data_IF_411530119767
#
_entry.id   IF_411530119767
#
_cell.length_a   1.000
_cell.length_b   1.000
_cell.length_c   1.000
_cell.angle_alpha   90.00
_cell.angle_beta   90.00
_cell.angle_gamma   90.00
#
_symmetry.space_group_name_H-M   'P 1'
#
loop_
_entity.id
_entity.type
_entity.pdbx_description
1 polymer ?
#
# COMPACT_ATOMS: atom_id res chain seq x y z
N UNK A 1 6.89 -23.07 5.46
CA UNK A 1 7.57 -21.93 4.54
C UNK A 1 6.53 -20.98 3.72
N UNK A 2 6.29 -20.47 4.56
CA UNK A 2 4.99 -19.53 3.66
C UNK A 2 5.85 -18.75 2.54
N UNK A 3 5.60 -18.81 1.41
CA UNK A 3 6.12 -17.77 0.62
C UNK A 3 5.55 -16.08 0.66
N UNK A 4 6.86 -15.29 1.36
CA UNK A 4 6.64 -13.78 1.81
C UNK A 4 5.51 -13.34 0.50
N UNK A 5 4.82 -12.36 1.66
CA UNK A 5 3.38 -12.19 0.00
C UNK A 5 3.82 -11.02 -0.86
N UNK A 6 3.68 -11.20 -2.04
CA UNK A 6 4.51 -11.18 -3.38
C UNK A 6 4.75 -9.62 -3.46
N UNK A 7 4.44 -8.63 -2.78
CA UNK A 7 4.11 -7.34 -2.45
C UNK A 7 5.10 -6.40 -1.88
N UNK A 8 6.57 -7.07 -1.13
CA UNK A 8 7.54 -6.94 -0.53
C UNK A 8 8.62 -6.47 -1.54
N UNK A 9 8.32 -5.18 -2.54
CA UNK A 9 9.29 -4.33 -3.08
C UNK A 9 10.91 -4.78 -3.32
N UNK A 10 10.98 -4.59 -1.57
CA UNK A 10 12.45 -4.54 -1.33
C UNK A 10 13.18 -5.51 -1.95
N UNK A 11 12.63 -6.21 -1.92
CA UNK A 11 13.40 -8.09 -2.44
C UNK A 11 13.48 -8.16 -3.65
N UNK A 12 12.74 -7.63 -4.88
CA UNK A 12 12.87 -7.68 -5.84
C UNK A 12 13.91 -7.35 -6.48
N UNK A 13 14.70 -7.91 -7.52
CA UNK A 13 15.99 -7.72 -8.65
C UNK A 13 15.01 -6.51 -9.43
N UNK A 14 16.00 -5.40 -9.87
CA UNK A 14 16.02 -4.36 -10.49
C UNK A 14 14.78 -4.47 -11.95
N UNK A 15 14.99 -5.62 -12.13
CA UNK A 15 14.13 -5.91 -13.64
C UNK A 15 13.04 -6.67 -13.32
N UNK A 16 12.81 -7.28 -12.58
CA UNK A 16 11.14 -7.91 -12.19
C UNK A 16 10.89 -6.87 -11.59
N UNK A 17 11.51 -6.04 -10.66
CA UNK A 17 10.69 -4.42 -9.95
C UNK A 17 9.85 -3.21 -11.45
N UNK A 18 10.80 -2.96 -12.41
CA UNK A 18 10.24 -2.86 -13.41
C UNK A 18 9.47 -3.17 -14.25
N UNK A 19 9.59 -4.49 -14.08
CA UNK A 19 8.54 -5.48 -15.27
C UNK A 19 7.06 -5.15 -14.20
N UNK A 20 7.04 -5.16 -12.56
CA UNK A 20 6.37 -5.10 -11.92
C UNK A 20 5.49 -3.59 -11.98
N UNK A 21 6.33 -2.66 -12.26
CA UNK A 21 5.65 -1.28 -12.05
C UNK A 21 4.95 -1.10 -13.54
N UNK A 22 5.85 -1.94 -14.51
CA UNK A 22 4.45 -1.96 -15.72
C UNK A 22 3.18 -2.61 -15.95
N UNK A 23 3.14 -3.85 -15.33
CA UNK A 23 1.98 -4.48 -15.17
C UNK A 23 0.85 -3.90 -14.33
N UNK A 24 1.68 -3.11 -13.05
CA UNK A 24 0.69 -3.02 -12.09
C UNK A 24 0.06 -1.46 -12.77
N UNK A 25 0.55 -0.60 -13.75
CA UNK A 25 0.02 0.89 -14.40
C UNK A 25 -0.82 0.25 -15.19
N UNK A 26 -0.76 -0.83 -15.99
CA UNK A 26 -1.83 -1.20 -16.81
C UNK A 26 -2.84 -1.88 -16.19
N UNK A 27 -2.53 -2.56 -15.39
CA UNK A 27 -4.05 -2.96 -14.35
C UNK A 27 -4.77 -1.36 -13.59
N UNK A 28 -4.01 -0.78 -13.76
CA UNK A 28 -4.49 0.09 -12.53
C UNK A 28 -5.43 1.39 -14.11
N UNK A 29 -4.17 1.74 -15.29
CA UNK A 29 -5.26 1.75 -16.20
C UNK A 29 -6.90 0.77 -16.73
N UNK A 30 -6.64 -0.26 -16.88
CA UNK A 30 -8.18 -1.14 -16.63
C UNK A 30 -8.72 -0.93 -15.31
N UNK A 31 -8.39 -0.81 -14.10
CA UNK A 31 -9.31 -0.84 -13.58
C UNK A 31 -10.25 0.47 -12.81
N UNK A 32 -9.55 1.79 -13.92
CA UNK A 32 -10.00 3.06 -14.14
C UNK A 32 -10.87 3.11 -15.03
N UNK A 33 -10.84 1.97 -15.93
CA UNK A 33 -11.70 2.01 -17.02
C UNK A 33 -13.09 1.17 -16.84
N UNK A 34 -12.55 0.21 -16.16
CA UNK A 34 -13.80 -1.01 -15.84
C UNK A 34 -14.32 -0.76 -14.61
N UNK A 35 -14.23 0.19 -13.99
CA UNK A 35 -14.72 1.11 -12.43
C UNK A 35 -15.02 2.04 -12.96
N UNK A 36 -14.89 2.59 -13.71
CA UNK A 36 -15.66 4.29 -13.84
C UNK A 36 -16.90 4.60 -13.68
N UNK A 37 -17.99 5.60 -13.09
CA UNK A 37 -17.06 6.76 -12.76
C UNK A 37 -16.59 6.44 -11.24
N UNK A 38 -16.80 5.07 -10.38
CA UNK A 38 -16.67 5.08 -8.70
C UNK A 38 -15.02 5.18 -8.36
N UNK A 39 -14.00 4.94 -9.44
CA UNK A 39 -12.81 4.30 -9.52
C UNK A 39 -12.26 5.95 -10.49
N UNK A 40 -11.55 7.03 -9.84
CA UNK A 40 -10.70 8.01 -10.31
C UNK A 40 -9.40 8.02 -9.28
N UNK A 41 -8.41 7.81 -9.70
CA UNK A 41 -6.88 7.80 -9.21
C UNK A 41 -6.01 9.50 -9.82
N UNK A 42 -5.94 10.24 -8.96
CA UNK A 42 -4.79 10.99 -9.20
C UNK A 42 -3.95 10.56 -10.18
N UNK A 43 -3.64 11.46 -11.00
CA UNK A 43 -2.03 11.33 -12.30
C UNK A 43 -1.31 11.30 -11.35
N UNK A 44 -0.98 11.42 -10.47
CA UNK A 44 0.69 11.45 -9.65
C UNK A 44 0.43 9.94 -8.48
N UNK A 45 -1.06 9.38 -8.27
CA UNK A 45 -0.86 8.08 -7.67
C UNK A 45 0.66 7.00 -7.55
N UNK A 46 1.49 7.10 -8.74
CA UNK A 46 2.49 6.28 -8.46
C UNK A 46 3.66 6.79 -7.09
N UNK A 47 3.30 8.11 -7.42
CA UNK A 47 4.44 9.08 -6.12
C UNK A 47 3.54 9.01 -4.58
N UNK A 48 2.28 8.83 -4.46
CA UNK A 48 1.48 8.50 -2.92
C UNK A 48 2.09 7.33 -2.77
N UNK A 49 3.29 6.91 -2.10
CA UNK A 49 3.21 5.70 -1.17
C UNK A 49 2.27 5.20 -0.99
N UNK A 50 1.47 5.58 -0.27
CA UNK A 50 0.17 4.41 0.44
C UNK A 50 -1.05 4.28 -0.49
N UNK A 51 -1.37 4.64 -1.49
CA UNK A 51 -1.89 4.30 -2.49
C UNK A 51 -1.47 3.36 -3.49
N UNK A 52 -0.22 3.88 -3.85
CA UNK A 52 0.65 2.65 -4.54
C UNK A 52 0.67 1.30 -3.67
N UNK A 53 0.88 1.26 -2.26
CA UNK A 53 1.38 0.21 -1.79
C UNK A 53 -0.35 -0.49 -1.83
N UNK A 54 -1.57 0.20 -1.62
CA UNK A 54 -2.78 -0.37 -1.53
C UNK A 54 -3.02 -0.76 -3.07
N UNK A 55 -2.96 0.11 -4.11
CA UNK A 55 -2.91 -0.56 -5.71
C UNK A 55 -2.10 -1.57 -6.01
N UNK A 56 -1.23 -1.80 -4.96
CA UNK A 56 -0.25 -2.89 -5.43
C UNK A 56 -1.13 -4.68 -4.75
N UNK A 57 -1.68 -4.55 -3.75
CA UNK A 57 -2.38 -5.04 -2.90
C UNK A 57 -3.61 -5.79 -3.67
N UNK A 58 -4.36 -4.85 -3.97
CA UNK A 58 -5.22 -4.95 -4.90
C UNK A 58 -5.06 -5.87 -5.89
N UNK A 59 -4.13 -5.24 -6.53
CA UNK A 59 -3.65 -6.05 -7.86
C UNK A 59 -3.03 -7.23 -7.63
N UNK A 60 -2.36 -7.50 -6.85
CA UNK A 60 -2.61 -9.40 -6.47
C UNK A 60 -3.31 -10.09 -5.81
N UNK A 61 -4.36 -9.24 -5.47
CA UNK A 61 -5.16 -10.06 -5.00
C UNK A 61 -6.50 -10.18 -6.03
N UNK A 62 -6.48 -9.54 -7.00
CA UNK A 62 -7.19 -9.52 -8.16
C UNK A 62 -6.86 -10.58 -8.70
N UNK A 63 -5.49 -10.57 -9.44
CA UNK A 63 -4.46 -11.91 -9.85
C UNK A 63 -5.01 -12.98 -9.07
N UNK A 64 -4.50 -13.61 -7.99
CA UNK A 64 -5.79 -14.39 -7.33
C UNK A 64 -7.16 -14.71 -7.07
N UNK A 65 -7.64 -14.14 -6.98
CA UNK A 65 -9.15 -14.02 -7.89
C UNK A 65 -9.39 -14.99 -8.96
N UNK A 66 -8.32 -14.41 -9.70
CA UNK A 66 -8.73 -14.82 -11.22
C UNK A 66 -7.79 -16.02 -11.63
N UNK A 67 -7.29 -17.02 -10.54
CA UNK A 67 -6.44 -17.96 -10.79
C UNK A 67 -7.60 -19.26 -10.50
N UNK A 68 -9.06 -18.65 -10.81
CA UNK A 68 -9.98 -20.16 -11.14
C UNK A 68 -9.93 -21.09 -9.37
N UNK A 69 -8.70 -20.73 -8.53
CA UNK A 69 -8.63 -21.58 -7.46
C UNK A 69 -9.43 -20.85 -6.36
N UNK A 70 -9.80 -19.51 -6.17
CA UNK A 70 -10.02 -18.76 -5.33
C UNK A 70 -12.21 -19.20 -5.79
N UNK A 71 -13.29 -18.96 -3.98
CA UNK A 71 -14.37 -19.33 -3.97
C UNK A 71 -15.31 -18.11 -5.16
N UNK A 72 -16.05 -17.98 -5.32
CA UNK A 72 -16.71 -16.96 -5.79
C UNK A 72 -16.98 -15.90 -5.14
N UNK A 73 -17.02 -15.78 -3.68
CA UNK A 73 -17.34 -14.94 -2.45
C UNK A 73 -16.08 -14.13 -2.59
N UNK A 74 -15.01 -14.65 -3.11
CA UNK A 74 -14.06 -13.97 -3.06
C UNK A 74 -13.82 -12.88 -3.85
N UNK A 75 -14.18 -13.41 -5.04
CA UNK A 75 -14.17 -12.17 -6.41
C UNK A 75 -15.22 -11.28 -5.73
N UNK A 76 -16.54 -11.23 -5.10
CA UNK A 76 -17.57 -10.54 -4.53
C UNK A 76 -16.89 -9.65 -3.74
N UNK A 77 -16.02 -9.93 -3.09
CA UNK A 77 -15.67 -9.20 -1.91
C UNK A 77 -14.40 -8.23 -2.85
N UNK A 78 -13.77 -8.86 -3.39
CA UNK A 78 -12.78 -7.84 -3.89
C UNK A 78 -13.41 -6.84 -4.67
N UNK A 79 -14.47 -7.25 -5.33
CA UNK A 79 -15.51 -6.02 -5.76
C UNK A 79 -15.88 -5.15 -4.83
N UNK A 80 -16.30 -5.46 -3.85
CA UNK A 80 -17.05 -5.01 -3.08
C UNK A 80 -15.66 -3.59 -2.22
N UNK A 81 -14.66 -4.69 -2.04
CA UNK A 81 -13.12 -3.43 -1.15
C UNK A 81 -13.07 -2.48 -2.28
N UNK A 82 -12.89 -2.67 -3.47
CA UNK A 82 -12.44 -1.82 -4.92
C UNK A 82 -13.03 -0.74 -4.39
N UNK A 83 -15.01 -0.78 -4.25
CA UNK A 83 -15.78 0.12 -4.41
C UNK A 83 -15.28 1.37 -3.13
N UNK A 84 -15.10 -0.53 -1.95
CA UNK A 84 -15.02 1.32 -0.35
C UNK A 84 -13.78 1.86 -0.77
N UNK A 85 -12.72 1.32 -1.05
CA UNK A 85 -11.53 2.24 -0.99
C UNK A 85 -11.13 3.08 -2.09
N UNK A 86 -11.97 3.13 -3.05
CA UNK A 86 -12.06 4.42 -4.37
C UNK A 86 -12.57 5.43 -3.57
N UNK A 87 -13.33 5.27 -2.53
CA UNK A 87 -14.24 6.59 -2.14
C UNK A 87 -13.00 7.34 -1.62
N UNK A 88 -12.28 6.57 -0.52
CA UNK A 88 -10.49 7.17 -0.47
C UNK A 88 -9.54 7.76 -0.97
N UNK A 89 -9.80 7.09 -2.21
CA UNK A 89 -8.90 8.00 -3.08
C UNK A 89 -9.28 8.41 -3.19
N UNK A 90 -10.56 8.89 -3.77
CA UNK A 90 -10.71 10.29 -4.86
C UNK A 90 -10.34 11.49 -3.64
N UNK A 91 -10.22 11.27 -2.60
CA UNK A 91 -9.87 12.43 -1.83
C UNK A 91 -8.93 12.88 -1.84
N UNK A 92 -7.89 11.71 -2.25
CA UNK A 92 -6.29 12.17 -3.10
C UNK A 92 -6.09 12.67 -4.49
N UNK A 93 -7.52 12.47 -5.27
CA UNK A 93 -7.78 13.09 -6.63
C UNK A 93 -7.48 14.31 -6.49
N UNK A 94 -7.33 15.14 -5.69
CA UNK A 94 -7.21 16.61 -5.72
C UNK A 94 -5.94 16.72 -5.14
N UNK A 95 -5.06 15.79 -4.90
CA UNK A 95 -3.67 16.06 -4.31
C UNK A 95 -2.86 17.23 -5.24
N UNK A 96 -2.40 18.20 -4.97
CA UNK A 96 -1.69 19.46 -5.60
C UNK A 96 -0.01 18.75 -4.72
N UNK A 97 0.46 17.78 -5.67
CA UNK A 97 2.06 17.53 -5.18
C UNK A 97 2.75 19.27 -5.47
N UNK A 98 3.36 19.29 -4.56
CA UNK A 98 5.08 20.00 -4.65
C UNK A 98 5.61 20.08 -3.32
N UNK A 99 6.94 20.18 -3.35
CA UNK A 99 8.00 18.99 -4.47
C UNK A 99 8.42 18.27 -3.63
N UNK A 100 8.99 16.74 -3.61
CA UNK A 100 9.45 15.86 -3.19
C UNK A 100 9.25 15.22 -1.77
N UNK A 101 8.97 14.79 -0.93
CA UNK A 101 8.55 14.57 0.15
C UNK A 101 9.88 14.43 1.09
N UNK A 102 10.43 15.73 1.42
CA UNK A 102 11.47 15.69 2.69
C UNK A 102 11.05 15.81 3.94
N UNK A 103 9.75 16.26 4.43
CA UNK A 103 9.22 16.59 5.59
C UNK A 103 8.97 15.19 5.94
N UNK A 104 8.08 14.55 5.20
CA UNK A 104 7.40 13.22 5.89
C UNK A 104 8.40 12.20 6.51
N UNK A 105 9.54 12.17 6.07
CA UNK A 105 10.45 11.16 6.15
C UNK A 105 10.94 11.71 7.61
N UNK A 106 11.22 13.17 7.84
CA UNK A 106 11.20 13.76 8.98
C UNK A 106 10.30 13.69 10.36
N UNK A 107 8.77 13.53 9.63
CA UNK A 107 8.28 13.60 10.64
C UNK A 107 7.88 11.54 11.24
N UNK A 108 8.35 10.84 10.41
CA UNK A 108 8.16 9.76 10.73
C UNK A 108 9.51 8.85 11.44
N UNK A 109 10.69 9.66 11.50
CA UNK A 109 11.88 9.51 11.80
C UNK A 109 11.57 9.71 13.34
N UNK A 110 10.79 10.98 13.65
CA UNK A 110 10.90 11.69 14.69
C UNK A 110 9.93 10.80 15.75
N UNK A 111 8.56 10.40 15.22
CA UNK A 111 7.69 9.68 15.41
C UNK A 111 8.43 8.00 16.29
N UNK A 112 9.35 7.24 15.88
CA UNK A 112 10.13 6.41 15.41
C UNK A 112 11.12 6.44 16.95
N UNK A 113 11.64 7.87 17.04
CA UNK A 113 13.06 8.33 17.85
C UNK A 113 11.87 8.36 19.11
N UNK A 114 10.69 8.57 19.05
CA UNK A 114 9.67 8.37 20.16
C UNK A 114 9.32 7.65 21.12
N UNK A 115 8.75 6.97 19.73
CA UNK A 115 8.53 5.61 20.47
C UNK A 115 9.52 4.34 20.91
N UNK A 116 11.11 4.52 20.23
CA UNK A 116 12.09 3.82 20.92
C UNK A 116 12.57 4.23 22.47
N UNK A 117 12.24 6.37 22.23
CA UNK A 117 12.91 6.46 24.26
C UNK A 117 11.91 6.02 25.09
N UNK A 118 10.11 5.80 24.65
CA UNK A 118 9.51 4.95 25.46
C UNK A 118 10.00 4.18 26.08
N UNK A 119 10.02 3.15 25.13
CA UNK A 119 10.41 1.45 24.96
C UNK A 119 11.47 1.74 26.24
N UNK A 120 13.03 2.05 26.06
CA UNK A 120 14.20 2.32 27.02
C UNK A 120 13.57 2.29 28.18
N UNK A 121 12.73 3.92 28.25
CA UNK A 121 11.92 4.16 29.47
C UNK A 121 11.18 2.98 30.01
N UNK A 122 10.52 2.57 29.93
CA UNK A 122 9.64 1.23 30.18
C UNK A 122 10.80 0.11 30.80
N UNK A 123 11.73 -0.20 29.57
CA UNK A 123 12.54 -1.14 30.29
C UNK A 123 13.77 -1.16 31.88
N UNK A 124 13.97 0.08 31.57
CA UNK A 124 14.56 0.97 32.67
C UNK A 124 13.82 1.14 34.23
N UNK A 125 12.90 1.35 34.04
CA UNK A 125 11.44 1.44 35.28
C UNK A 125 11.42 -0.27 35.84
N UNK A 126 10.85 -1.16 34.35
CA UNK A 126 11.17 -2.57 35.29
C UNK A 126 12.04 -3.27 35.59
N UNK A 127 13.38 -3.07 35.63
CA UNK A 127 15.07 -3.53 35.71
C UNK A 127 14.79 -2.67 37.24
N UNK A 128 14.35 -1.64 37.82
CA UNK A 128 14.80 -1.04 38.71
C UNK A 128 13.20 -1.35 40.04
N UNK A 129 12.18 -2.01 39.59
CA UNK A 129 11.69 -2.79 40.75
C UNK A 129 11.48 -4.26 41.16
N UNK A 130 13.09 -4.77 40.27
CA UNK A 130 13.41 -6.06 40.87
C UNK A 130 14.51 -5.83 41.72
N UNK A 131 14.69 -4.53 41.52
CA UNK A 131 16.22 -4.74 42.56
C UNK A 131 16.10 -3.94 44.14
#
# INVERSE_FOLDING_TARGET
MGSKPPWVWDELSSEVREQSWQKLAEWVAWLEDAYAPWVMLPPCWPVHEGLRTELTMFWYWHRYVMTGTSSPIDGVRWHNEIRRSAQAWRELATCRHEPPVAHHGQILAARRQKRDEFLAQAMQQSGNEEA
#
